data_IF_374594565034
#
_entry.id   IF_374594565034
#
_cell.length_a   1.000
_cell.length_b   1.000
_cell.length_c   1.000
_cell.angle_alpha   90.00
_cell.angle_beta   90.00
_cell.angle_gamma   90.00
#
_symmetry.space_group_name_H-M   'P 1'
#
loop_
_entity.id
_entity.type
_entity.pdbx_description
1 polymer ?
#
# COMPACT_ATOMS: atom_id res chain seq x y z
N UNK A 1 12.54 -45.87 34.79
CA UNK A 1 13.03 -44.47 34.57
C UNK A 1 13.01 -44.32 36.24
N UNK A 2 14.15 -43.57 36.55
CA UNK A 2 13.67 -42.75 37.80
C UNK A 2 13.18 -42.20 38.23
N UNK A 3 12.01 -41.57 38.63
CA UNK A 3 11.17 -40.53 39.33
C UNK A 3 11.55 -39.17 39.26
N UNK A 4 13.19 -38.90 39.30
CA UNK A 4 13.33 -37.67 39.40
C UNK A 4 13.96 -37.37 38.16
N UNK A 5 14.11 -37.96 36.92
CA UNK A 5 14.61 -37.77 35.80
C UNK A 5 13.38 -37.66 35.16
N UNK A 6 12.26 -38.52 35.10
CA UNK A 6 11.22 -37.85 34.51
C UNK A 6 10.51 -36.51 35.04
N UNK A 7 10.86 -36.02 36.06
CA UNK A 7 10.02 -34.98 36.53
C UNK A 7 11.12 -33.58 36.52
N UNK A 8 12.74 -34.02 35.93
CA UNK A 8 13.57 -32.94 35.65
C UNK A 8 12.88 -32.99 33.89
N UNK A 9 13.21 -33.87 33.78
CA UNK A 9 12.19 -33.97 31.78
C UNK A 9 11.15 -33.22 31.58
N UNK A 10 10.36 -33.65 32.55
CA UNK A 10 9.05 -32.49 32.38
C UNK A 10 9.02 -30.97 32.73
N UNK A 11 9.86 -31.02 33.48
CA UNK A 11 10.09 -29.24 33.58
C UNK A 11 10.61 -28.88 32.71
N UNK A 12 11.56 -29.65 32.51
CA UNK A 12 12.48 -29.19 31.52
C UNK A 12 11.67 -28.61 29.70
N UNK A 13 10.75 -30.02 29.24
CA UNK A 13 9.81 -29.85 27.98
C UNK A 13 8.96 -28.56 28.46
N UNK A 14 8.36 -28.36 29.79
CA UNK A 14 7.37 -27.09 29.79
C UNK A 14 8.23 -25.72 30.17
N UNK A 15 9.59 -25.48 30.51
CA UNK A 15 10.02 -24.71 30.48
C UNK A 15 10.79 -24.31 28.93
N UNK A 16 10.74 -25.16 28.11
CA UNK A 16 11.14 -25.56 26.54
C UNK A 16 10.08 -24.90 25.85
N UNK A 17 8.66 -25.07 26.15
CA UNK A 17 7.82 -24.83 25.53
C UNK A 17 7.05 -22.87 25.92
N UNK A 18 7.17 -22.85 27.56
CA UNK A 18 6.93 -21.61 27.76
C UNK A 18 8.01 -20.30 27.03
N UNK A 19 9.70 -20.92 26.75
CA UNK A 19 10.10 -19.90 26.12
C UNK A 19 9.92 -19.86 24.74
N UNK A 20 9.51 -21.24 24.12
CA UNK A 20 8.99 -20.87 22.44
C UNK A 20 7.69 -19.99 21.74
N UNK A 21 6.91 -20.25 22.94
CA UNK A 21 5.71 -18.75 23.27
C UNK A 21 6.35 -17.62 22.77
N UNK A 22 7.14 -17.21 23.63
CA UNK A 22 7.90 -15.70 23.24
C UNK A 22 8.62 -15.92 21.54
N UNK A 23 9.32 -16.68 21.81
CA UNK A 23 10.33 -16.58 20.58
C UNK A 23 9.17 -16.68 18.96
N UNK A 24 8.29 -17.29 19.36
CA UNK A 24 7.20 -17.14 18.13
C UNK A 24 6.37 -16.37 17.72
N UNK A 25 5.36 -16.03 19.33
CA UNK A 25 4.66 -14.62 19.01
C UNK A 25 5.45 -13.46 19.63
N UNK A 26 6.68 -13.36 19.83
CA UNK A 26 6.51 -11.94 20.16
C UNK A 26 7.96 -11.38 20.41
N UNK A 27 8.60 -11.49 18.68
CA UNK A 27 9.09 -11.17 17.61
C UNK A 27 9.25 -10.16 16.94
N UNK A 28 9.68 -8.63 16.62
CA UNK A 28 8.94 -8.00 15.33
C UNK A 28 9.53 -8.47 14.48
N UNK A 29 8.23 -8.19 13.20
CA UNK A 29 8.82 -8.66 12.17
C UNK A 29 9.61 -7.78 11.22
N UNK A 30 9.82 -6.54 11.83
CA UNK A 30 11.21 -5.63 11.54
C UNK A 30 12.38 -6.42 11.51
N UNK A 31 13.12 -5.37 10.27
CA UNK A 31 14.41 -6.06 10.80
C UNK A 31 15.21 -4.67 10.21
N UNK A 32 16.39 -3.83 11.46
CA UNK A 32 16.75 -2.91 11.13
C UNK A 32 17.94 -3.08 10.51
N UNK A 33 19.36 -2.08 10.10
CA UNK A 33 20.85 -2.33 9.91
C UNK A 33 21.02 -2.81 8.25
N UNK A 34 19.73 -2.71 7.59
CA UNK A 34 19.73 -3.01 5.69
C UNK A 34 20.00 -1.68 5.17
N UNK A 35 20.90 -1.84 3.75
CA UNK A 35 21.36 -1.34 3.00
C UNK A 35 20.26 -0.95 1.91
N UNK A 36 19.34 0.54 2.08
CA UNK A 36 18.47 0.81 1.00
C UNK A 36 19.07 1.04 -0.31
N UNK A 37 18.12 0.04 -1.09
CA UNK A 37 18.59 0.31 -2.68
C UNK A 37 17.76 1.12 -3.82
N UNK A 38 18.10 1.62 -4.60
CA UNK A 38 17.09 2.31 -5.64
C UNK A 38 17.65 2.24 -7.02
N UNK A 39 16.29 2.44 -8.02
CA UNK A 39 17.14 2.31 -9.35
C UNK A 39 18.13 3.19 -9.79
N UNK A 40 18.84 3.17 -10.60
CA UNK A 40 19.41 4.67 -11.01
C UNK A 40 19.12 5.24 -12.41
N UNK A 41 18.15 4.40 -13.05
CA UNK A 41 17.75 4.71 -14.30
C UNK A 41 16.67 6.13 -14.16
N UNK A 42 15.82 7.00 -14.93
CA UNK A 42 15.44 7.73 -14.34
C UNK A 42 13.75 7.53 -14.36
N UNK A 43 13.09 7.75 -13.30
CA UNK A 43 11.67 7.32 -13.11
C UNK A 43 11.12 8.06 -13.81
N UNK A 44 10.19 7.34 -13.99
CA UNK A 44 8.96 7.48 -15.11
C UNK A 44 7.93 8.98 -14.51
N UNK A 45 7.50 8.74 -13.14
CA UNK A 45 7.04 9.73 -13.34
C UNK A 45 8.01 10.73 -12.01
N UNK A 46 7.22 12.20 -11.69
CA UNK A 46 8.25 13.21 -10.74
C UNK A 46 7.61 13.29 -9.60
N UNK A 47 5.98 12.63 -9.81
CA UNK A 47 5.34 12.89 -8.24
C UNK A 47 3.81 11.54 -8.57
N UNK A 48 3.72 11.23 -7.17
CA UNK A 48 2.68 10.07 -7.42
C UNK A 48 1.31 10.61 -6.39
N UNK A 49 0.07 10.33 -6.82
CA UNK A 49 -0.96 11.13 -6.04
C UNK A 49 -1.60 9.74 -5.59
N UNK A 50 -1.40 8.86 -4.32
CA UNK A 50 -2.16 7.71 -3.98
C UNK A 50 -3.63 8.19 -3.10
N UNK A 51 -4.92 7.56 -3.46
CA UNK A 51 -6.05 7.98 -3.17
C UNK A 51 -6.08 6.17 -2.28
N UNK A 52 -6.43 6.45 -0.74
CA UNK A 52 -6.88 5.07 -0.32
C UNK A 52 -8.21 5.66 0.66
N UNK A 53 -8.84 4.95 -0.55
CA UNK A 53 -10.53 4.57 -0.08
C UNK A 53 -10.93 3.55 1.05
N UNK A 54 -11.23 4.51 2.20
CA UNK A 54 -10.88 3.05 3.66
C UNK A 54 -12.34 2.21 3.14
N UNK A 55 -12.28 0.96 3.41
CA UNK A 55 -13.15 -0.04 3.35
C UNK A 55 -13.58 -0.24 2.68
N UNK A 56 -13.25 0.30 1.11
CA UNK A 56 -13.56 -0.02 -0.49
C UNK A 56 -13.19 -1.29 -0.87
N UNK A 57 -14.83 -2.27 -0.47
CA UNK A 57 -14.37 -3.66 -1.62
C UNK A 57 -14.75 -3.11 -2.87
N UNK A 58 -13.58 -4.54 -3.63
CA UNK A 58 -13.73 -4.19 -4.94
C UNK A 58 -15.02 -4.31 -5.94
N UNK A 59 -15.75 -5.32 -5.38
CA UNK A 59 -17.52 -5.90 -5.94
C UNK A 59 -17.89 -4.38 -6.12
N UNK A 60 -17.70 -3.68 -4.91
CA UNK A 60 -19.03 -2.05 -4.75
C UNK A 60 -18.15 -1.30 -5.93
N UNK A 61 -17.19 -1.56 -6.57
CA UNK A 61 -16.42 -0.03 -6.99
C UNK A 61 -16.95 -0.92 -8.83
N UNK A 62 -16.49 -2.06 -8.68
CA UNK A 62 -16.53 -2.59 -10.32
C UNK A 62 -17.73 -3.10 -10.71
N UNK A 63 -19.09 -3.83 -9.60
CA UNK A 63 -20.19 -3.89 -10.37
C UNK A 63 -20.94 -2.66 -11.14
N UNK A 64 -21.58 -3.02 -11.73
CA UNK A 64 -22.65 -2.41 -12.55
C UNK A 64 -24.08 -2.04 -11.67
N UNK A 65 -25.09 -1.43 -11.87
CA UNK A 65 -26.04 -1.48 -10.78
C UNK A 65 -27.24 -2.09 -12.01
N UNK A 66 -28.40 -2.42 -11.18
CA UNK A 66 -29.66 -3.02 -12.47
C UNK A 66 -30.43 -2.95 -13.76
N UNK A 67 -29.56 -1.51 -13.58
CA UNK A 67 -29.58 -0.60 -15.43
C UNK A 67 -28.49 -0.32 -15.56
N UNK A 68 -27.31 -0.96 -15.14
CA UNK A 68 -25.67 -1.38 -15.97
C UNK A 68 -25.39 0.47 -16.07
N UNK A 69 -25.49 0.69 -14.35
CA UNK A 69 -24.61 2.14 -14.64
C UNK A 69 -23.64 1.44 -13.19
N UNK A 70 -22.67 2.84 -13.40
CA UNK A 70 -21.05 2.22 -12.27
C UNK A 70 -21.85 3.49 -11.00
N UNK A 71 -20.98 2.58 -10.14
CA UNK A 71 -21.12 3.45 -8.89
C UNK A 71 -20.17 4.67 -9.41
N UNK A 72 -18.98 4.16 -9.86
CA UNK A 72 -17.50 5.11 -10.12
C UNK A 72 -17.52 5.04 -11.44
N UNK A 73 -18.58 6.09 -12.64
CA UNK A 73 -17.78 6.54 -13.44
C UNK A 73 -16.70 6.51 -14.01
N UNK A 74 -16.04 7.53 -13.82
CA UNK A 74 -15.06 8.05 -14.02
C UNK A 74 -13.68 7.01 -13.86
N UNK A 75 -13.64 6.06 -12.38
CA UNK A 75 -12.96 5.44 -12.58
C UNK A 75 -12.66 4.23 -13.54
N UNK A 76 -14.27 3.80 -13.64
CA UNK A 76 -14.64 3.13 -14.96
C UNK A 76 -13.91 3.24 -15.79
N UNK A 77 -14.29 4.52 -16.38
CA UNK A 77 -13.33 5.53 -17.44
C UNK A 77 -12.19 5.20 -17.42
N UNK A 78 -11.38 5.25 -16.62
CA UNK A 78 -9.75 5.31 -16.65
C UNK A 78 -9.45 3.75 -16.68
N UNK A 79 -10.30 2.85 -16.62
CA UNK A 79 -10.00 1.22 -16.47
C UNK A 79 -10.04 0.75 -18.13
N UNK A 80 -11.16 1.83 -18.56
CA UNK A 80 -11.60 1.74 -20.06
C UNK A 80 -10.50 2.03 -20.88
N UNK A 81 -9.70 3.26 -20.27
CA UNK A 81 -9.04 4.34 -21.52
C UNK A 81 -7.48 4.45 -21.15
N UNK A 82 -7.25 4.98 -19.82
CA UNK A 82 -5.58 5.05 -19.76
C UNK A 82 -5.26 4.49 -18.42
N UNK A 83 -5.72 3.77 -17.86
CA UNK A 83 -5.43 3.35 -16.84
C UNK A 83 -4.72 1.52 -16.94
N UNK A 84 -4.56 0.89 -16.32
CA UNK A 84 -4.46 -0.63 -15.64
C UNK A 84 -4.79 -0.80 -14.58
N UNK A 85 -5.56 -2.01 -14.19
CA UNK A 85 -6.18 -2.69 -12.81
C UNK A 85 -6.84 -3.82 -12.75
N UNK A 86 -6.74 -3.88 -11.38
CA UNK A 86 -6.99 -5.47 -10.76
C UNK A 86 -7.53 -5.00 -9.46
N UNK A 87 -7.55 -6.49 -8.59
CA UNK A 87 -7.63 -6.28 -7.70
C UNK A 87 -6.30 -6.52 -6.75
N UNK A 88 -5.98 -6.04 -5.82
CA UNK A 88 -5.26 -6.02 -4.43
C UNK A 88 -5.99 -6.89 -3.36
N UNK A 89 -4.86 -7.62 -2.99
CA UNK A 89 -5.37 -8.54 -2.15
C UNK A 89 -4.92 -8.58 -0.84
N UNK A 90 -5.78 -7.95 0.38
CA UNK A 90 -4.69 -7.78 1.51
C UNK A 90 -5.04 -9.13 2.36
N UNK A 91 -4.43 -9.27 3.72
CA UNK A 91 -4.08 -10.04 4.63
C UNK A 91 -4.86 -9.80 5.69
N UNK A 92 -5.09 -10.62 6.54
CA UNK A 92 -5.89 -10.71 8.33
C UNK A 92 -4.52 -10.10 8.83
N UNK A 93 -4.68 -9.17 9.97
CA UNK A 93 -6.24 -8.91 10.33
C UNK A 93 -6.64 -7.80 9.26
N UNK A 94 -7.48 -7.44 8.75
CA UNK A 94 -8.17 -6.62 7.43
C UNK A 94 -8.72 -5.44 8.73
N UNK A 95 -7.94 -4.68 8.73
CA UNK A 95 -7.87 -3.51 9.74
C UNK A 95 -6.97 -2.27 9.05
N UNK A 96 -7.57 -1.19 9.42
CA UNK A 96 -6.85 -0.04 8.96
C UNK A 96 -5.54 0.18 8.87
N UNK A 97 -5.22 0.17 9.82
CA UNK A 97 -3.32 0.76 10.63
C UNK A 97 -2.51 -0.76 9.37
N UNK A 98 -3.18 -2.44 9.52
CA UNK A 98 -1.87 -3.33 9.04
C UNK A 98 -2.44 -2.78 7.77
N UNK A 99 -3.47 -2.76 6.85
CA UNK A 99 -3.94 -2.36 5.60
C UNK A 99 -2.73 -1.32 4.89
N UNK A 100 -2.75 -0.30 5.09
CA UNK A 100 -2.53 1.03 5.37
C UNK A 100 -0.22 0.35 4.97
N UNK A 101 -0.19 -0.10 6.31
CA UNK A 101 1.18 -0.52 6.28
C UNK A 101 1.41 -1.55 5.26
N UNK A 102 0.71 -2.20 4.77
CA UNK A 102 1.13 -3.12 3.61
C UNK A 102 1.36 -2.31 2.51
N UNK A 103 0.42 -1.35 2.13
CA UNK A 103 0.35 -0.30 1.22
C UNK A 103 1.57 0.54 0.90
N UNK A 104 1.74 1.09 1.59
CA UNK A 104 2.75 2.07 2.08
C UNK A 104 3.91 1.79 2.42
N UNK A 105 4.01 0.63 3.04
CA UNK A 105 5.36 0.66 3.09
C UNK A 105 5.89 -1.10 2.96
N UNK A 106 4.91 -1.59 2.78
CA UNK A 106 5.00 -3.01 1.87
C UNK A 106 4.99 -4.63 2.27
N UNK A 107 4.91 -4.75 4.13
CA UNK A 107 4.71 -5.43 4.60
C UNK A 107 3.74 -5.83 5.69
N UNK A 108 4.01 -7.04 6.08
CA UNK A 108 2.48 -7.06 7.10
C UNK A 108 2.80 -7.15 8.23
N UNK A 109 1.94 -6.77 9.16
CA UNK A 109 1.95 -6.17 10.87
C UNK A 109 1.61 -8.12 11.15
N UNK A 110 2.12 -7.86 12.31
CA UNK A 110 1.57 -9.35 13.11
C UNK A 110 0.78 -9.01 13.86
N UNK A 111 -0.57 -10.04 14.11
CA UNK A 111 -1.46 -9.85 15.00
C UNK A 111 -0.86 -9.59 15.90
N UNK A 112 0.13 -10.13 16.86
CA UNK A 112 0.79 -9.84 17.84
C UNK A 112 0.83 -8.34 17.72
N UNK A 113 1.56 -7.80 16.89
CA UNK A 113 2.22 -6.04 16.91
C UNK A 113 0.68 -5.73 16.81
N UNK A 114 -0.53 -6.03 16.32
CA UNK A 114 -1.64 -5.30 16.29
C UNK A 114 -2.75 -5.03 17.70
N UNK A 115 -2.21 -6.03 18.28
CA UNK A 115 -3.47 -6.78 19.76
C UNK A 115 -2.50 -5.75 20.64
N UNK A 116 -0.78 -5.37 20.47
CA UNK A 116 -0.31 -4.59 21.66
C UNK A 116 -0.63 -2.96 21.59
N UNK A 117 -0.96 -2.51 20.70
CA UNK A 117 -1.21 -1.52 20.53
C UNK A 117 -1.84 -0.59 19.45
N UNK A 118 -3.67 -1.19 19.64
CA UNK A 118 -4.43 -0.63 18.94
C UNK A 118 -4.31 1.31 19.02
N UNK A 119 -3.79 1.89 19.52
CA UNK A 119 -4.04 3.18 19.26
C UNK A 119 -2.46 4.03 18.50
N UNK A 120 -1.45 3.38 19.73
CA UNK A 120 -0.08 3.78 19.50
C UNK A 120 0.93 2.52 19.53
N UNK A 121 1.76 1.81 18.77
CA UNK A 121 2.85 1.28 18.72
C UNK A 121 3.83 1.94 17.90
N UNK A 122 4.84 2.27 18.88
CA UNK A 122 6.40 2.99 18.15
C UNK A 122 7.21 2.86 17.55
N UNK A 123 6.95 1.65 17.00
CA UNK A 123 8.04 0.45 16.16
C UNK A 123 8.19 1.03 14.99
N UNK A 124 8.96 2.34 14.74
CA UNK A 124 9.36 3.03 13.41
C UNK A 124 9.70 1.97 12.80
N UNK A 125 9.07 2.05 11.22
CA UNK A 125 9.46 1.66 10.41
C UNK A 125 9.52 2.43 9.02
N UNK A 126 10.52 1.80 8.01
CA UNK A 126 10.79 2.61 6.60
C UNK A 126 9.65 2.60 5.67
N UNK A 127 9.41 3.40 5.01
CA UNK A 127 7.81 3.73 4.19
C UNK A 127 8.11 4.49 2.58
N UNK A 128 7.27 4.43 2.01
CA UNK A 128 7.82 5.14 0.37
C UNK A 128 7.77 6.27 1.04
N UNK A 129 6.91 7.23 2.15
CA UNK A 129 6.60 8.65 2.87
C UNK A 129 8.18 8.75 2.85
N UNK A 130 8.89 8.29 3.50
CA UNK A 130 10.27 8.30 4.28
C UNK A 130 11.44 8.79 3.40
N UNK A 131 11.29 7.98 2.16
CA UNK A 131 12.25 7.68 0.92
C UNK A 131 11.42 8.85 -0.23
N UNK A 132 10.47 9.14 0.05
CA UNK A 132 10.30 10.56 -0.42
C UNK A 132 11.16 11.62 -0.66
N UNK A 133 11.26 12.85 -1.84
CA UNK A 133 11.65 14.28 -0.90
C UNK A 133 10.51 14.78 -0.26
N UNK A 134 9.19 15.06 -0.68
CA UNK A 134 8.37 15.53 0.39
C UNK A 134 6.99 14.26 0.05
N UNK A 135 6.17 14.90 0.86
CA UNK A 135 5.14 14.07 1.40
C UNK A 135 3.95 15.06 1.97
N UNK A 136 2.99 15.24 0.87
CA UNK A 136 1.70 15.85 1.54
C UNK A 136 0.64 14.52 1.87
N UNK A 137 0.41 14.94 3.04
CA UNK A 137 -0.99 14.02 3.48
C UNK A 137 -2.10 14.62 3.93
N UNK A 138 -3.12 14.45 4.15
CA UNK A 138 -4.47 14.20 4.06
C UNK A 138 -5.76 13.14 4.69
N UNK A 139 -6.67 13.68 5.76
CA UNK A 139 -6.59 11.92 6.15
C UNK A 139 -7.18 12.10 8.23
N UNK A 140 -7.22 10.93 8.32
CA UNK A 140 -7.13 10.34 9.71
C UNK A 140 -5.77 10.88 10.70
N UNK A 141 -6.10 11.13 11.75
CA UNK A 141 -5.15 11.04 12.51
C UNK A 141 -4.81 10.08 13.40
N UNK A 142 -5.82 8.76 13.23
CA UNK A 142 -5.36 7.10 13.41
C UNK A 142 -4.35 6.63 12.14
N UNK A 143 -4.22 7.25 11.28
CA UNK A 143 -3.55 6.78 9.79
C UNK A 143 -2.72 7.50 10.03
N UNK A 144 -2.41 9.12 9.37
CA UNK A 144 -1.10 9.65 9.08
C UNK A 144 0.08 9.93 9.71
N UNK A 145 -0.21 9.78 11.09
CA UNK A 145 0.97 10.09 12.04
C UNK A 145 1.89 8.73 12.11
N UNK A 146 1.22 7.51 12.09
CA UNK A 146 2.29 6.83 11.86
C UNK A 146 3.12 6.69 10.60
N UNK A 147 3.15 7.16 9.56
CA UNK A 147 3.97 7.58 8.47
C UNK A 147 4.80 8.76 8.94
N UNK A 148 4.47 10.07 9.38
CA UNK A 148 5.06 10.67 10.07
C UNK A 148 5.82 10.65 10.68
N UNK A 149 5.73 9.89 11.86
CA UNK A 149 6.87 10.13 12.95
C UNK A 149 7.39 8.95 12.51
N UNK A 150 7.84 8.20 12.08
CA UNK A 150 8.81 7.04 11.22
C UNK A 150 9.77 7.94 10.83
N UNK A 151 9.21 8.97 9.96
CA UNK A 151 9.81 9.82 8.81
C UNK A 151 11.14 10.49 9.30
N UNK A 152 12.61 10.31 9.07
CA UNK A 152 13.68 11.16 9.70
C UNK A 152 13.86 12.39 8.84
N UNK A 153 12.99 13.36 9.42
CA UNK A 153 13.38 14.96 9.33
C UNK A 153 12.06 15.61 8.58
N UNK A 154 11.84 16.60 8.27
CA UNK A 154 10.83 17.84 7.61
C UNK A 154 10.29 17.90 6.85
N UNK A 155 9.88 16.13 6.12
CA UNK A 155 9.40 16.05 4.80
C UNK A 155 8.37 15.73 4.47
N UNK A 156 7.74 14.88 5.81
CA UNK A 156 6.34 14.21 5.74
C UNK A 156 5.44 15.48 6.03
N UNK A 157 4.23 15.76 5.78
CA UNK A 157 3.18 16.78 6.17
C UNK A 157 1.84 16.38 6.56
N UNK A 158 1.29 16.42 7.66
CA UNK A 158 0.45 15.90 7.84
C UNK A 158 -1.04 16.81 8.36
N UNK A 159 -1.65 16.59 7.46
CA UNK A 159 -3.46 17.64 7.85
C UNK A 159 -4.19 16.45 8.60
N UNK A 160 -4.99 16.94 9.55
CA UNK A 160 -5.50 15.87 10.15
C UNK A 160 -7.00 16.27 10.58
N UNK A 161 -8.09 16.00 10.00
CA UNK A 161 -9.45 16.70 10.78
C UNK A 161 -8.68 16.20 12.27
N UNK A 162 -10.01 16.79 13.44
CA UNK A 162 -10.39 16.59 14.28
C UNK A 162 -11.04 14.93 14.49
N UNK A 163 -10.05 14.45 15.74
CA UNK A 163 -10.51 13.06 15.94
C UNK A 163 -11.97 12.90 16.70
N UNK A 164 -12.43 14.14 16.53
CA UNK A 164 -14.05 14.05 17.61
C UNK A 164 -14.96 14.05 16.21
N UNK A 165 -14.46 14.18 15.01
CA UNK A 165 -15.29 14.38 13.60
C UNK A 165 -15.11 12.85 12.90
N UNK A 166 -14.61 12.02 13.69
CA UNK A 166 -14.50 10.25 13.27
C UNK A 166 -16.08 9.70 13.74
N UNK A 167 -17.13 10.26 14.01
CA UNK A 167 -18.41 9.82 14.54
C UNK A 167 -19.00 8.70 13.37
N UNK A 168 -18.46 7.24 13.83
CA UNK A 168 -19.31 6.24 12.94
C UNK A 168 -20.86 6.19 13.30
N UNK A 169 -21.46 6.89 13.84
CA UNK A 169 -22.67 7.10 13.85
C UNK A 169 -23.62 8.42 13.15
N UNK A 170 -22.50 9.15 12.93
CA UNK A 170 -22.87 10.28 12.13
C UNK A 170 -23.89 9.86 11.05
N UNK A 171 -24.82 10.56 11.14
CA UNK A 171 -25.92 10.75 9.33
C UNK A 171 -25.44 11.05 7.90
N UNK A 172 -24.16 11.40 7.82
CA UNK A 172 -23.33 12.13 6.80
C UNK A 172 -21.94 11.36 6.97
N UNK A 173 -21.17 10.83 6.70
CA UNK A 173 -19.48 10.06 6.95
C UNK A 173 -18.93 10.44 5.45
N UNK A 174 -19.63 11.04 4.24
CA UNK A 174 -19.09 11.47 3.44
C UNK A 174 -18.57 12.93 3.74
N UNK A 175 -18.62 13.27 4.48
CA UNK A 175 -17.65 14.86 5.25
C UNK A 175 -16.30 15.10 5.24
N UNK A 176 -15.80 13.69 5.31
CA UNK A 176 -14.39 13.28 5.93
C UNK A 176 -14.15 13.49 4.54
N UNK A 177 -14.55 12.58 3.49
CA UNK A 177 -13.83 12.49 1.85
C UNK A 177 -13.81 14.07 1.78
N UNK A 178 -15.06 14.50 1.94
CA UNK A 178 -15.20 16.04 1.20
C UNK A 178 -14.24 16.88 1.72
N UNK A 179 -13.76 16.71 3.11
CA UNK A 179 -13.21 18.23 4.48
C UNK A 179 -11.44 17.52 3.06
N UNK A 180 -11.14 16.60 2.81
CA UNK A 180 -10.06 15.52 2.18
C UNK A 180 -9.86 16.55 1.56
N UNK A 181 -10.80 16.69 0.19
CA UNK A 181 -10.71 17.08 -1.11
C UNK A 181 -10.44 18.76 -0.81
N UNK A 182 -11.46 18.86 -0.10
CA UNK A 182 -11.05 20.88 0.38
C UNK A 182 -10.03 21.19 0.68
N UNK A 183 -8.98 20.48 1.47
CA UNK A 183 -8.29 20.82 2.15
C UNK A 183 -6.86 20.60 0.70
N UNK A 184 -7.04 19.68 -0.29
CA UNK A 184 -6.19 19.32 -0.91
C UNK A 184 -6.22 20.62 -2.23
N UNK A 185 -7.60 20.96 -2.39
CA UNK A 185 -7.88 22.27 -3.26
C UNK A 185 -7.10 23.44 -2.40
N UNK A 186 -7.69 23.87 -1.02
CA UNK A 186 -7.10 25.19 -0.67
C UNK A 186 -6.11 24.83 -0.65
N UNK A 187 -4.96 23.81 -0.10
CA UNK A 187 -3.79 23.55 -0.61
C UNK A 187 -2.62 23.77 -2.03
N UNK A 188 -3.46 23.41 -2.97
CA UNK A 188 -2.95 24.04 -4.05
C UNK A 188 -3.71 25.06 -4.63
N UNK A 189 -4.22 25.78 -4.25
CA UNK A 189 -4.52 27.07 -4.41
C UNK A 189 -3.62 28.04 -3.81
N UNK A 190 -3.18 27.62 -2.41
CA UNK A 190 -2.43 28.44 -1.29
C UNK A 190 -0.92 28.71 -2.46
N UNK A 191 -0.58 27.29 -2.88
CA UNK A 191 0.79 27.12 -3.23
C UNK A 191 0.73 27.75 -4.43
N UNK A 192 -0.12 28.58 -5.53
CA UNK A 192 -0.14 29.20 -6.74
C UNK A 192 0.60 30.57 -6.58
N UNK A 193 0.56 30.88 -4.91
CA UNK A 193 0.61 32.50 -4.67
C UNK A 193 1.84 32.59 -3.20
N UNK A 194 2.27 31.53 -3.24
CA UNK A 194 3.41 30.91 -2.38
C UNK A 194 5.16 30.42 -2.52
N UNK A 195 5.62 31.00 -3.48
CA UNK A 195 6.55 30.56 -4.29
C UNK A 195 7.65 29.44 -3.16
N UNK A 196 7.41 29.83 -2.12
CA UNK A 196 8.55 28.88 -1.60
C UNK A 196 7.71 27.32 -1.63
N UNK A 197 6.42 26.98 -1.72
CA UNK A 197 5.87 25.71 -1.49
C UNK A 197 5.69 25.78 -2.91
N UNK A 198 5.15 26.47 -3.71
CA UNK A 198 5.46 26.00 -5.31
C UNK A 198 6.69 25.46 -5.41
N UNK A 199 7.78 26.07 -5.42
CA UNK A 199 9.17 25.80 -5.48
C UNK A 199 9.25 24.05 -4.92
N UNK A 200 8.74 23.79 -3.82
CA UNK A 200 8.74 22.41 -3.07
C UNK A 200 7.82 21.43 -3.91
N UNK A 201 6.37 21.98 -4.68
CA UNK A 201 5.91 20.96 -5.08
C UNK A 201 6.59 20.83 -6.71
N UNK A 202 7.27 21.51 -7.13
CA UNK A 202 7.89 21.49 -8.49
C UNK A 202 9.22 20.67 -8.29
N UNK A 203 9.78 19.87 -7.04
CA UNK A 203 10.85 19.16 -7.23
C UNK A 203 10.15 17.67 -7.29
N UNK A 204 11.00 16.66 -7.27
CA UNK A 204 10.71 15.43 -7.39
C UNK A 204 10.79 14.36 -6.49
N UNK A 205 10.31 13.40 -6.65
CA UNK A 205 10.17 12.74 -5.64
C UNK A 205 9.10 12.21 -4.97
N UNK A 206 7.98 13.46 -4.93
CA UNK A 206 6.83 13.56 -4.59
C UNK A 206 5.81 12.77 -4.13
N UNK A 207 4.72 12.85 -2.90
CA UNK A 207 3.87 11.93 -3.00
C UNK A 207 2.85 13.22 -2.17
N UNK A 208 1.57 12.90 -2.70
CA UNK A 208 0.60 13.35 -2.37
C UNK A 208 -0.54 12.44 -2.07
N UNK A 209 -0.50 11.92 -0.60
CA UNK A 209 -1.47 11.05 -0.24
C UNK A 209 -3.29 11.15 0.34
N UNK A 210 -4.19 11.14 -0.01
CA UNK A 210 -5.67 10.94 0.30
C UNK A 210 -5.84 10.21 1.19
N UNK A 211 -6.33 10.30 2.62
CA UNK A 211 -6.91 8.94 3.05
C UNK A 211 -8.71 9.66 3.36
N UNK A 212 -9.40 8.81 2.79
CA UNK A 212 -10.52 9.32 2.73
C UNK A 212 -11.53 7.98 3.22
N UNK A 213 -12.22 8.55 4.82
CA UNK A 213 -12.40 7.49 5.64
C UNK A 213 -13.83 7.16 5.12
N UNK A 214 -14.71 7.68 4.51
CA UNK A 214 -16.24 8.19 4.74
C UNK A 214 -16.97 6.58 4.11
N UNK A 215 -16.14 5.93 3.74
CA UNK A 215 -16.50 4.76 2.84
C UNK A 215 -16.81 3.39 4.01
N UNK A 216 -15.75 3.26 4.75
CA UNK A 216 -15.36 2.70 5.89
C UNK A 216 -16.32 2.86 6.87
N UNK A 217 -16.60 4.34 7.37
CA UNK A 217 -17.64 4.49 7.98
C UNK A 217 -18.78 4.58 7.84
N UNK A 218 -19.37 5.01 6.68
CA UNK A 218 -21.09 4.19 5.95
C UNK A 218 -21.23 2.81 5.72
N UNK A 219 -20.16 2.10 5.82
CA UNK A 219 -19.90 0.35 5.72
C UNK A 219 -20.59 0.43 7.26
N UNK A 220 -19.98 0.50 7.97
CA UNK A 220 -19.93 -0.14 9.75
C UNK A 220 -21.71 0.44 9.70
N UNK A 221 -22.01 1.55 9.58
CA UNK A 221 -22.95 2.06 9.64
C UNK A 221 -24.18 1.97 8.82
N UNK A 222 -24.35 1.71 8.35
CA UNK A 222 -25.22 1.15 6.69
C UNK A 222 -25.13 -0.05 6.38
N UNK A 223 -24.03 -0.75 6.18
CA UNK A 223 -23.82 -2.02 5.50
C UNK A 223 -23.36 -1.71 4.06
N UNK A 224 -22.60 -2.42 3.44
CA UNK A 224 -21.62 -2.10 1.72
C UNK A 224 -22.81 -2.32 0.88
N UNK A 225 -24.19 -2.63 0.89
CA UNK A 225 -25.27 -3.07 -0.07
C UNK A 225 -25.90 -1.62 0.29
N UNK A 226 -25.79 -0.53 1.16
CA UNK A 226 -26.63 0.43 1.56
C UNK A 226 -26.58 1.52 0.27
N UNK A 227 -27.69 2.37 0.05
CA UNK A 227 -27.52 3.60 -0.75
C UNK A 227 -26.88 4.77 -0.44
N UNK A 228 -26.49 4.25 1.11
CA UNK A 228 -25.32 5.78 1.09
C UNK A 228 -24.16 5.46 1.74
N UNK A 229 -23.74 3.77 1.60
CA UNK A 229 -22.30 3.28 0.78
C UNK A 229 -22.01 3.60 -0.76
N UNK A 230 -23.17 3.51 -1.31
CA UNK A 230 -23.14 3.18 -2.75
C UNK A 230 -23.07 4.85 -3.39
N UNK A 231 -23.88 5.84 -2.66
CA UNK A 231 -23.53 7.02 -2.54
C UNK A 231 -22.14 7.67 -2.29
N UNK A 232 -21.38 7.40 -1.02
CA UNK A 232 -20.36 7.58 -0.79
C UNK A 232 -19.30 7.27 -2.15
N UNK A 233 -19.38 5.78 -2.90
CA UNK A 233 -18.38 5.72 -3.63
C UNK A 233 -18.32 6.94 -4.76
N UNK A 234 -19.90 7.40 -5.27
CA UNK A 234 -19.85 7.94 -6.64
C UNK A 234 -19.08 9.67 -5.77
N UNK A 235 -19.50 9.96 -4.26
CA UNK A 235 -18.63 11.01 -3.66
C UNK A 235 -17.21 11.05 -4.06
N UNK A 236 -16.68 9.85 -3.69
CA UNK A 236 -15.06 9.53 -3.72
C UNK A 236 -14.61 9.60 -5.38
N UNK A 237 -15.64 9.18 -5.96
CA UNK A 237 -15.12 8.87 -7.85
C UNK A 237 -15.72 10.32 -8.16
N UNK A 238 -16.53 11.02 -7.94
CA UNK A 238 -16.47 12.83 -8.09
C UNK A 238 -15.48 13.28 -7.75
N UNK A 239 -15.24 13.51 -6.38
CA UNK A 239 -13.84 13.68 -5.83
C UNK A 239 -12.20 13.59 -6.48
N UNK A 240 -12.19 12.46 -6.72
CA UNK A 240 -10.91 11.76 -7.30
C UNK A 240 -10.91 12.33 -8.44
N UNK A 241 -11.73 12.47 -9.50
CA UNK A 241 -12.10 13.12 -10.92
C UNK A 241 -11.76 14.77 -10.44
N UNK A 242 -12.12 15.83 -9.40
CA UNK A 242 -11.86 16.87 -9.74
C UNK A 242 -10.42 17.01 -8.69
N UNK A 243 -9.70 16.38 -8.06
CA UNK A 243 -8.64 16.36 -7.84
C UNK A 243 -7.23 16.22 -8.74
N UNK A 244 -7.81 14.99 -9.72
CA UNK A 244 -6.97 14.64 -11.32
C UNK A 244 -6.78 15.74 -11.55
N UNK A 245 -7.98 16.00 -12.10
CA UNK A 245 -7.87 17.54 -12.93
C UNK A 245 -7.08 18.84 -12.74
N UNK A 246 -7.01 18.88 -11.00
CA UNK A 246 -6.64 19.52 -10.54
C UNK A 246 -5.27 19.96 -10.60
N UNK A 247 -4.90 18.56 -10.09
CA UNK A 247 -3.29 18.45 -10.17
C UNK A 247 -2.44 18.58 -11.50
N UNK A 248 -3.40 17.61 -12.31
CA UNK A 248 -2.87 18.18 -13.90
C UNK A 248 -2.46 19.57 -14.47
N UNK A 249 -3.53 20.33 -14.19
CA UNK A 249 -3.76 21.67 -14.57
C UNK A 249 -2.59 22.70 -13.55
N UNK A 250 -2.29 21.93 -12.82
CA UNK A 250 -1.39 22.75 -11.68
C UNK A 250 -0.32 22.88 -12.54
N UNK A 251 0.16 21.36 -12.89
CA UNK A 251 1.31 21.17 -13.41
C UNK A 251 1.18 21.24 -15.31
N UNK A 252 0.55 22.01 -15.37
CA UNK A 252 0.34 22.17 -17.06
C UNK A 252 0.48 20.93 -17.73
N UNK A 253 -0.22 20.22 -17.40
CA UNK A 253 -0.56 18.77 -18.17
C UNK A 253 0.79 17.92 -18.40
N UNK A 254 1.81 18.43 -17.88
CA UNK A 254 2.96 17.80 -18.08
C UNK A 254 3.43 16.19 -18.09
N UNK A 255 2.12 15.36 -18.03
CA UNK A 255 2.35 14.08 -18.62
C UNK A 255 3.28 13.39 -17.00
N UNK A 256 3.95 14.09 -16.04
CA UNK A 256 4.99 13.57 -15.08
C UNK A 256 4.13 12.76 -13.88
N UNK A 257 3.35 13.12 -13.78
CA UNK A 257 2.16 12.74 -12.58
C UNK A 257 1.80 11.25 -12.68
N UNK A 258 1.92 10.37 -11.93
CA UNK A 258 1.13 8.94 -11.68
C UNK A 258 0.48 8.85 -10.70
N UNK A 259 -0.67 8.21 -10.77
CA UNK A 259 -2.15 8.07 -10.16
C UNK A 259 -2.28 6.73 -9.41
N UNK A 260 -2.62 6.73 -7.74
CA UNK A 260 -3.14 5.23 -7.59
C UNK A 260 -4.38 5.32 -6.62
N UNK A 261 -5.52 4.17 -6.96
CA UNK A 261 -6.66 4.49 -6.35
C UNK A 261 -6.78 3.06 -5.58
N UNK A 262 -6.63 2.56 -4.47
CA UNK A 262 -7.04 1.45 -3.91
C UNK A 262 -7.73 1.25 -2.54
N UNK A 263 -8.06 0.36 -1.77
CA UNK A 263 -8.16 0.35 -0.46
C UNK A 263 -7.11 -0.58 0.28
N UNK A 264 -7.27 -0.61 1.90
CA UNK A 264 -6.57 -0.66 2.56
C UNK A 264 -7.50 -2.71 3.24
N UNK A 265 -8.66 -2.55 3.36
CA UNK A 265 -9.35 -3.35 3.26
C UNK A 265 -10.70 -3.27 2.47
N UNK A 266 -11.98 -4.46 2.50
CA UNK A 266 -12.91 -4.13 2.39
C UNK A 266 -13.63 -4.43 3.60
N UNK A 267 -15.07 -4.86 3.53
CA UNK A 267 -16.41 -5.14 4.74
C UNK A 267 -16.95 -6.29 4.20
N UNK A 268 -17.53 -7.20 5.74
CA UNK A 268 -18.50 -8.25 5.37
C UNK A 268 -19.54 -7.44 5.01
N UNK A 269 -20.72 -8.42 4.75
CA UNK A 269 -22.12 -7.48 4.48
C UNK A 269 -22.85 -7.28 5.20
N UNK A 270 -22.78 -7.81 6.66
CA UNK A 270 -22.85 -7.35 7.85
C UNK A 270 -22.38 -5.54 8.19
N UNK A 271 -21.32 -5.16 7.48
CA UNK A 271 -20.78 -4.04 7.81
C UNK A 271 -19.43 -4.24 8.99
N UNK A 272 -18.84 -5.47 8.85
CA UNK A 272 -17.58 -5.77 9.77
C UNK A 272 -16.19 -6.02 9.14
N UNK A 273 -15.10 -5.81 9.09
CA UNK A 273 -13.78 -6.39 9.42
C UNK A 273 -13.28 -6.76 10.16
N UNK A 274 -12.09 -7.60 9.35
CA UNK A 274 -11.12 -8.40 10.78
C UNK A 274 -10.60 -9.50 10.56
N UNK A 275 -11.24 -10.11 9.54
CA UNK A 275 -10.82 -11.59 9.21
C UNK A 275 -10.58 -11.80 7.79
N UNK A 276 -11.03 -12.86 7.30
CA UNK A 276 -10.38 -13.03 6.09
C UNK A 276 -11.70 -13.66 4.70
N UNK A 277 -12.70 -13.26 5.37
CA UNK A 277 -13.50 -13.40 4.16
C UNK A 277 -13.22 -12.12 2.91
N UNK A 278 -13.51 -13.13 1.57
CA UNK A 278 -13.32 -12.19 0.15
C UNK A 278 -13.47 -10.68 0.28
N UNK A 279 -14.79 -10.34 0.89
CA UNK A 279 -15.60 -9.18 0.38
C UNK A 279 -14.43 -8.46 1.83
N UNK A 280 -13.98 -8.73 2.52
CA UNK A 280 -12.57 -8.23 3.61
C UNK A 280 -11.16 -7.95 2.77
N UNK A 281 -10.96 -9.04 2.24
CA UNK A 281 -9.91 -9.08 1.66
C UNK A 281 -9.43 -8.97 -0.09
N UNK A 282 -10.47 -8.64 -0.74
CA UNK A 282 -10.24 -8.19 -2.00
C UNK A 282 -10.56 -6.77 -2.20
N UNK A 283 -9.97 -5.50 -2.22
CA UNK A 283 -9.87 -4.37 -2.26
C UNK A 283 -9.03 -4.13 -4.07
N UNK A 284 -9.87 -3.18 -4.47
CA UNK A 284 -9.91 -2.61 -6.03
C UNK A 284 -8.08 -1.93 -5.95
N UNK A 285 -7.64 -1.91 -7.12
CA UNK A 285 -6.54 -1.55 -7.38
C UNK A 285 -6.63 -0.77 -8.83
N UNK A 286 -6.61 0.31 -9.09
CA UNK A 286 -6.35 1.28 -10.33
C UNK A 286 -5.29 1.86 -10.19
N UNK A 287 -4.64 2.10 -11.54
CA UNK A 287 -3.81 2.93 -11.48
C UNK A 287 -3.74 4.00 -12.91
N UNK A 288 -3.08 4.98 -12.78
CA UNK A 288 -2.84 5.69 -14.37
C UNK A 288 -1.74 6.50 -14.45
N UNK A 289 -1.67 7.10 -15.49
CA UNK A 289 -0.47 8.45 -15.21
C UNK A 289 1.05 7.93 -15.73
N UNK A 290 1.96 8.44 -15.59
CA UNK A 290 3.32 8.80 -16.13
C UNK A 290 3.48 7.29 -15.62
N UNK A 291 4.40 6.26 -16.18
CA UNK A 291 5.05 5.32 -16.38
C UNK A 291 3.54 4.12 -15.58
N UNK A 292 2.44 4.30 -15.84
CA UNK A 292 1.53 3.26 -15.68
C UNK A 292 1.17 2.56 -17.58
N UNK A 293 1.10 1.71 -17.37
CA UNK A 293 0.43 0.57 -18.47
C UNK A 293 -0.44 1.37 -18.57
N UNK A 294 -1.19 1.20 -20.18
CA UNK A 294 -2.53 1.86 -21.34
C UNK A 294 -3.29 0.40 -20.91
N UNK A 295 -4.87 0.51 -20.36
CA UNK A 295 -5.36 -0.80 -20.72
C UNK A 295 -5.07 -1.75 -21.94
N UNK A 296 -4.74 -2.48 -21.62
CA UNK A 296 -4.66 -4.10 -22.64
C UNK A 296 -6.11 -4.67 -22.76
N UNK A 297 -6.65 -4.66 -24.19
CA UNK A 297 -7.62 -5.18 -24.70
C UNK A 297 -6.95 -6.93 -25.02
N UNK A 298 -8.09 -7.78 -24.40
CA UNK A 298 -7.99 -9.21 -24.66
C UNK A 298 -9.41 -9.71 -25.11
N UNK A 299 -8.97 -10.61 -25.71
CA UNK A 299 -10.40 -11.79 -26.07
C UNK A 299 -10.70 -12.71 -24.66
N UNK A 300 -9.58 -13.16 -23.93
CA UNK A 300 -10.38 -14.36 -23.16
C UNK A 300 -8.80 -14.26 -21.78
N UNK A 301 -9.55 -14.32 -20.40
CA UNK A 301 -8.44 -14.74 -19.04
C UNK A 301 -9.14 -15.66 -18.43
N UNK A 302 -8.10 -16.39 -17.82
CA UNK A 302 -8.66 -17.38 -17.22
C UNK A 302 -8.43 -16.90 -15.82
N UNK A 303 -9.17 -16.55 -15.08
CA UNK A 303 -9.40 -16.72 -13.30
C UNK A 303 -10.19 -17.58 -12.31
N UNK A 304 -9.90 -18.10 -11.81
CA UNK A 304 -10.92 -19.80 -10.70
C UNK A 304 -11.91 -18.43 -10.15
N UNK A 305 -12.38 -16.97 -9.83
CA UNK A 305 -13.53 -16.45 -10.12
C UNK A 305 -14.40 -16.43 -11.24
N UNK A 306 -15.75 -15.94 -11.18
CA UNK A 306 -16.17 -15.12 -12.40
C UNK A 306 -16.82 -13.58 -12.20
N UNK A 307 -15.49 -13.31 -11.33
CA UNK A 307 -15.93 -11.53 -10.90
C UNK A 307 -15.66 -11.08 -12.66
N UNK A 308 -15.55 -11.37 -13.24
CA UNK A 308 -14.50 -10.44 -14.73
C UNK A 308 -16.25 -10.37 -15.50
N UNK A 309 -17.27 -11.26 -15.65
CA UNK A 309 -18.16 -11.41 -15.79
C UNK A 309 -19.32 -10.59 -14.98
N UNK A 310 -19.15 -10.66 -13.41
CA UNK A 310 -20.25 -9.93 -12.89
C UNK A 310 -19.58 -8.49 -13.16
N UNK A 311 -18.41 -7.88 -13.16
CA UNK A 311 -17.84 -6.59 -13.25
C UNK A 311 -17.82 -5.85 -14.56
N UNK A 312 -18.41 -7.03 -15.84
CA UNK A 312 -18.48 -6.31 -17.68
C UNK A 312 -17.00 -6.03 -17.55
N UNK A 313 -16.07 -6.51 -17.36
CA UNK A 313 -14.86 -6.14 -17.65
C UNK A 313 -13.91 -7.01 -18.16
N UNK A 314 -14.62 -8.01 -18.99
CA UNK A 314 -13.89 -9.28 -19.41
C UNK A 314 -13.14 -8.51 -20.61
N UNK A 315 -13.32 -7.45 -21.08
CA UNK A 315 -12.13 -7.31 -22.30
C UNK A 315 -10.96 -6.40 -22.04
N UNK A 316 -11.09 -5.97 -20.78
CA UNK A 316 -9.87 -5.64 -19.80
C UNK A 316 -8.86 -6.31 -19.29
N UNK A 317 -7.51 -6.44 -20.05
CA UNK A 317 -6.56 -6.81 -19.23
C UNK A 317 -6.65 -7.01 -17.48
N UNK A 318 -7.27 -7.71 -16.56
CA UNK A 318 -7.02 -7.44 -14.65
C UNK A 318 -5.81 -8.37 -14.47
N UNK A 319 -5.20 -7.81 -13.73
CA UNK A 319 -4.05 -7.55 -12.99
C UNK A 319 -3.48 -7.43 -11.77
N UNK A 320 -4.07 -8.82 -11.03
CA UNK A 320 -4.19 -9.05 -9.71
C UNK A 320 -2.92 -8.74 -8.94
N UNK A 321 -2.44 -8.13 -7.49
CA UNK A 321 -1.41 -8.24 -6.77
C UNK A 321 -2.11 -8.35 -5.55
N UNK A 322 -0.75 -8.55 -4.25
CA UNK A 322 -0.93 -8.61 -3.47
C UNK A 322 -0.51 -6.97 -2.55
N UNK A 323 -1.56 -6.30 -1.50
CA UNK A 323 -1.39 -5.84 -0.82
C UNK A 323 0.05 -5.20 -0.60
N UNK A 324 0.88 -5.73 -0.02
CA UNK A 324 2.40 -5.43 -0.24
C UNK A 324 3.24 -4.99 -1.40
N UNK A 325 2.58 -5.54 -2.59
CA UNK A 325 3.48 -5.30 -3.98
C UNK A 325 2.97 -3.56 -4.20
N UNK A 326 2.39 -2.66 -3.75
CA UNK A 326 1.78 -1.66 -4.16
C UNK A 326 3.10 -0.43 -3.97
N UNK A 327 3.85 -1.12 -2.68
CA UNK A 327 4.76 -0.24 -2.54
C UNK A 327 5.64 -0.23 -3.16
N UNK A 328 6.38 -1.49 -3.40
CA UNK A 328 7.49 -1.38 -5.05
C UNK A 328 7.26 -1.08 -6.34
N UNK A 329 5.80 -0.70 -6.29
CA UNK A 329 5.10 -0.33 -7.85
C UNK A 329 5.71 1.32 -7.47
N UNK A 330 5.21 2.13 -6.36
CA UNK A 330 5.27 3.18 -6.09
C UNK A 330 6.81 3.72 -6.01
N UNK A 331 7.32 3.17 -5.81
CA UNK A 331 8.62 3.44 -4.95
C UNK A 331 9.43 3.24 -6.59
N UNK A 332 9.00 2.35 -7.75
CA UNK A 332 9.31 2.38 -9.06
C UNK A 332 9.07 3.12 -9.86
N UNK A 333 8.13 3.77 -9.60
CA UNK A 333 7.59 4.86 -10.51
C UNK A 333 7.76 6.11 -10.27
N UNK A 334 8.20 6.67 -9.08
CA UNK A 334 8.94 7.76 -8.38
C UNK A 334 10.32 7.51 -8.47
N UNK A 335 11.25 6.41 -8.32
CA UNK A 335 12.63 6.91 -8.34
C UNK A 335 13.04 7.07 -7.29
N UNK A 336 12.47 5.87 -5.80
CA UNK A 336 12.99 6.14 -4.21
C UNK A 336 13.13 4.85 -4.26
N UNK A 337 14.20 4.82 -3.05
CA UNK A 337 14.72 3.36 -2.48
C UNK A 337 13.12 2.79 -1.74
N UNK A 338 13.18 1.09 -2.38
CA UNK A 338 12.21 0.73 -2.23
C UNK A 338 12.43 0.18 -0.59
N UNK A 339 10.99 0.04 0.15
CA UNK A 339 11.06 0.41 1.79
C UNK A 339 11.53 -0.76 2.08
N UNK A 340 12.38 -0.64 3.04
CA UNK A 340 13.25 -1.17 3.74
C UNK A 340 13.05 -3.18 4.21
N UNK A 341 11.63 -2.90 4.97
CA UNK A 341 10.97 -4.17 4.91
C UNK A 341 10.35 -4.58 3.91
N UNK A 342 9.95 -4.28 2.98
CA UNK A 342 9.26 -4.29 1.94
C UNK A 342 9.32 -5.84 1.37
N UNK A 343 8.27 -6.58 1.85
CA UNK A 343 8.08 -7.98 1.28
C UNK A 343 7.52 -8.27 -0.13
N UNK A 344 7.04 -6.94 -0.96
CA UNK A 344 6.27 -6.72 -1.98
C UNK A 344 7.17 -7.23 -3.15
N UNK A 345 6.64 -7.92 -4.37
CA UNK A 345 6.89 -8.23 -5.54
C UNK A 345 6.63 -6.46 -6.71
N UNK A 346 7.47 -6.75 -6.97
CA UNK A 346 7.15 -5.28 -7.73
C UNK A 346 6.49 -6.02 -9.36
N UNK A 347 5.06 -5.59 -9.30
CA UNK A 347 4.23 -6.37 -10.41
C UNK A 347 4.16 -5.11 -12.00
N UNK A 348 5.40 -5.73 -12.38
CA UNK A 348 6.03 -5.33 -13.90
C UNK A 348 4.74 -5.30 -15.10
N UNK A 349 3.58 -6.05 -14.38
CA UNK A 349 2.60 -5.91 -15.39
C UNK A 349 1.66 -4.48 -15.54
N UNK A 350 2.10 -3.68 -14.22
CA UNK A 350 1.63 -2.14 -14.27
C UNK A 350 2.57 -1.25 -15.06
N UNK A 351 3.40 -1.31 -15.15
CA UNK A 351 4.60 -0.58 -16.04
C UNK A 351 5.00 -0.10 -17.12
N UNK A 352 4.62 0.72 -17.56
CA UNK A 352 5.07 1.33 -18.99
C UNK A 352 6.32 2.29 -19.19
N UNK A 353 7.15 0.69 -19.21
CA UNK A 353 8.72 1.66 -19.52
C UNK A 353 9.49 0.24 -20.22
N UNK A 354 10.64 0.44 -20.40
CA UNK A 354 11.88 -0.40 -21.68
C UNK A 354 11.77 -1.72 -20.76
N UNK A 355 12.50 -2.67 -21.24
CA UNK A 355 12.72 -4.03 -20.50
C UNK A 355 13.91 -3.96 -19.89
N UNK A 356 14.88 -3.07 -20.03
CA UNK A 356 16.09 -2.44 -19.19
C UNK A 356 15.64 -1.95 -17.77
N UNK A 357 14.37 -1.14 -18.14
CA UNK A 357 13.95 -0.27 -16.63
C UNK A 357 13.29 -1.37 -15.55
N UNK A 358 13.09 -1.96 -16.45
CA UNK A 358 11.78 -3.27 -15.64
C UNK A 358 12.70 -4.45 -14.92
N UNK A 359 13.83 -4.71 -16.15
CA UNK A 359 14.69 -5.85 -15.36
C UNK A 359 15.68 -5.24 -14.32
N UNK A 360 16.32 -3.98 -14.41
CA UNK A 360 16.52 -3.35 -13.37
C UNK A 360 16.00 -3.02 -11.69
N UNK A 361 14.43 -2.92 -12.24
CA UNK A 361 13.67 -2.21 -10.85
C UNK A 361 13.23 -3.87 -10.11
N UNK A 362 12.98 -4.98 -10.98
CA UNK A 362 12.67 -6.27 -10.52
C UNK A 362 14.04 -6.73 -10.00
N UNK A 363 15.45 -6.01 -10.11
CA UNK A 363 16.68 -6.61 -9.41
C UNK A 363 16.70 -6.08 -8.10
N UNK A 364 16.65 -4.73 -8.29
CA UNK A 364 16.68 -4.19 -6.88
C UNK A 364 15.51 -4.22 -6.05
N UNK A 365 14.36 -4.52 -6.27
CA UNK A 365 13.82 -5.08 -5.28
C UNK A 365 14.06 -6.32 -4.17
N UNK A 366 14.21 -7.47 -5.63
CA UNK A 366 14.83 -8.63 -5.14
C UNK A 366 16.48 -8.55 -4.15
N UNK A 367 17.04 -7.60 -4.54
CA UNK A 367 18.26 -7.40 -3.32
C UNK A 367 17.48 -6.77 -2.62
N UNK A 368 16.83 -5.51 -2.74
CA UNK A 368 15.99 -5.43 -0.94
C UNK A 368 15.48 -6.12 -0.19
N UNK A 369 14.77 -7.48 -0.86
CA UNK A 369 14.54 -8.27 0.11
C UNK A 369 15.41 -8.93 0.76
N UNK A 370 16.37 -9.18 0.04
CA UNK A 370 17.74 -10.26 0.18
C UNK A 370 18.73 -9.55 1.41
N UNK A 371 18.75 -8.15 1.62
CA UNK A 371 19.44 -7.57 2.51
C UNK A 371 18.23 -7.62 3.85
N UNK A 372 17.14 -8.13 3.87
CA UNK A 372 16.04 -8.67 4.90
C UNK A 372 16.54 -10.22 5.72
N UNK A 373 16.87 -10.46 4.40
CA UNK A 373 17.64 -12.37 4.40
C UNK A 373 18.88 -12.00 4.99
N UNK A 374 19.59 -11.15 4.75
CA UNK A 374 21.42 -11.34 5.09
C UNK A 374 20.97 -10.98 6.86
N UNK A 375 20.56 -9.64 7.04
CA UNK A 375 20.47 -9.17 8.00
C UNK A 375 20.19 -10.49 9.15
N UNK A 376 19.13 -10.94 9.03
CA UNK A 376 17.71 -11.74 10.18
C UNK A 376 19.37 -13.02 9.92
N UNK A 377 19.91 -13.46 8.96
CA UNK A 377 20.81 -15.12 8.98
C UNK A 377 20.91 -14.54 9.77
N UNK A 378 22.01 -13.09 9.73
CA UNK A 378 23.19 -12.75 10.74
C UNK A 378 22.53 -12.89 12.14
N UNK A 379 21.66 -12.33 12.41
CA UNK A 379 20.99 -12.21 13.62
C UNK A 379 20.38 -13.19 14.48
N UNK A 380 19.81 -14.13 13.36
CA UNK A 380 19.52 -15.73 14.05
C UNK A 380 20.57 -16.53 14.31
N UNK A 381 21.75 -16.32 13.59
CA UNK A 381 23.25 -17.02 13.76
C UNK A 381 24.04 -16.76 15.21
N UNK A 382 23.83 -15.53 15.62
CA UNK A 382 23.91 -14.82 16.86
C UNK A 382 23.35 -14.99 18.13
N UNK A 383 21.63 -15.74 18.06
CA UNK A 383 21.26 -15.87 18.77
C UNK A 383 20.63 -17.17 18.99
N UNK A 384 20.82 -18.20 18.03
CA UNK A 384 20.66 -19.49 17.65
C UNK A 384 22.03 -19.98 18.33
N UNK A 385 22.04 -21.64 19.02
CA UNK A 385 23.04 -22.05 19.73
C UNK A 385 23.63 -22.94 17.89
N UNK A 386 25.13 -22.72 17.80
CA UNK A 386 26.19 -22.93 16.92
C UNK A 386 25.78 -24.17 16.32
N UNK A 387 25.34 -25.02 17.20
CA UNK A 387 25.28 -26.28 16.19
C UNK A 387 23.76 -26.82 15.98
N UNK A 388 23.06 -25.71 16.38
CA UNK A 388 21.83 -25.82 15.42
C UNK A 388 21.19 -25.25 14.51
N UNK A 389 22.00 -24.04 14.32
CA UNK A 389 22.11 -23.22 13.44
C UNK A 389 23.00 -23.55 11.84
N UNK A 390 21.75 -24.19 10.78
CA UNK A 390 22.65 -24.57 9.42
C UNK A 390 22.08 -23.46 8.81
N UNK A 391 23.21 -22.54 8.27
CA UNK A 391 23.02 -21.67 7.29
C UNK A 391 22.51 -22.09 5.71
N UNK A 392 21.42 -21.21 5.63
CA UNK A 392 20.83 -21.77 3.94
C UNK A 392 22.05 -21.66 3.00
N UNK A 393 22.57 -22.38 2.57
CA UNK A 393 23.72 -22.76 1.50
C UNK A 393 23.23 -21.60 0.02
N UNK A 394 23.29 -20.82 -0.16
CA UNK A 394 23.14 -19.56 -1.02
C UNK A 394 24.24 -20.26 -1.98
N UNK A 395 24.15 -20.93 -3.13
CA UNK A 395 25.21 -21.12 -4.79
C UNK A 395 24.52 -19.46 -4.99
N UNK A 396 25.33 -18.60 -4.46
CA UNK A 396 25.37 -17.47 -5.41
C UNK A 396 26.47 -17.90 -6.63
N UNK A 397 25.83 -18.49 -8.33
CA UNK A 397 26.15 -17.85 -9.00
C UNK A 397 25.97 -15.98 -9.12
N UNK A 398 27.59 -15.31 -8.76
CA UNK A 398 27.94 -14.37 -8.28
C UNK A 398 27.18 -13.56 -9.17
N UNK A 399 26.12 -12.49 -8.62
CA UNK A 399 25.40 -12.00 -9.12
C UNK A 399 26.58 -10.47 -8.79
N UNK A 400 27.47 -10.35 -9.65
CA UNK A 400 28.09 -9.21 -10.35
C UNK A 400 27.26 -8.56 -10.31
N UNK A 401 26.35 -7.47 -10.13
CA UNK A 401 25.57 -6.12 -10.54
C UNK A 401 26.96 -5.44 -10.50
N UNK A 402 26.76 -5.02 -11.48
CA UNK A 402 27.83 -3.62 -12.11
C UNK A 402 28.33 -2.44 -11.16
N UNK A 403 28.78 -2.96 -10.22
CA UNK A 403 29.55 -2.19 -9.14
C UNK A 403 30.67 -1.21 -10.03
N UNK A 404 30.98 -1.32 -11.19
CA UNK A 404 31.83 -0.62 -12.75
C UNK A 404 31.10 -0.13 -13.25
N UNK A 405 30.37 1.06 -13.76
CA UNK A 405 29.89 1.25 -14.96
C UNK A 405 30.67 1.43 -16.22
N UNK A 406 30.77 0.42 -16.85
CA UNK A 406 30.89 0.40 -18.13
C UNK A 406 29.52 -0.10 -18.55
N UNK A 407 29.47 1.44 -19.84
CA UNK A 407 28.49 1.17 -20.81
C UNK A 407 28.55 -0.12 -21.43
N UNK A 408 27.40 -0.92 -22.03
CA UNK A 408 27.58 -1.88 -22.91
C UNK A 408 26.55 -1.02 -24.58
N UNK A 409 27.31 -1.26 -25.31
CA UNK A 409 27.13 -0.95 -26.41
C UNK A 409 25.97 -1.89 -27.39
#
# INVERSE_FOLDING_TARGET
>A
MNMQLFMVAGILVHCVFLISIFDIYFTSPLVHGMTPHQILLPPPAQRLVLFVADGLRADSLYMLDGSGNSNAPFLRNIIASKGSWGVSHTRVPTESRPGHVALIAGFYEDVSAVVRGWKENPVEFDSIFNESKYTWSWGSPDILPMFAKGATGDHVYTNCYKAEREDFAAEDATILDTWVFDQVKDFFNLAKNNETLFSKLHEQKIIFFLHLLGLDTNGHAHRPHSREYKNNIRKVDEGVQEIVSMVEGFYGNDGNTAFILTSDHGMTDWGTHGASHPSETLTPLIAWGAGIKYPQTVTSQQYEDTFLKEWKLEMWKRQDVNQADIAPLMASLIGVPFPLNSVGVLPLEYLNNTAQFKAESMLTNAVQILEQFKVKMVQKKKTTLSFLFSPFKFEFWTIKIFSNGRQLC
#
